data_IF_812954870248
#
_entry.id   IF_812954870248
#
_cell.length_a   1.000
_cell.length_b   1.000
_cell.length_c   1.000
_cell.angle_alpha   90.00
_cell.angle_beta   90.00
_cell.angle_gamma   90.00
#
_symmetry.space_group_name_H-M   'P 1'
#
loop_
_entity.id
_entity.type
_entity.pdbx_description
1 polymer ?
#
# COMPACT_ATOMS: atom_id res chain seq x y z
N UNK A 1 13.19 24.44 -16.19
CA UNK A 1 13.11 23.01 -16.34
C UNK A 1 12.35 22.79 -14.72
N UNK A 2 11.76 22.01 -15.18
CA UNK A 2 10.53 21.13 -14.30
C UNK A 2 12.18 20.14 -13.42
N UNK A 3 12.28 20.18 -12.62
CA UNK A 3 13.30 18.80 -11.44
C UNK A 3 12.24 17.80 -11.56
N UNK A 4 12.43 16.76 -13.26
CA UNK A 4 12.12 15.60 -12.42
C UNK A 4 12.98 14.50 -11.59
N UNK A 5 12.51 14.52 -10.76
CA UNK A 5 13.35 13.76 -9.25
C UNK A 5 12.97 12.32 -9.98
N UNK A 6 13.92 11.53 -11.04
CA UNK A 6 14.34 10.52 -11.79
C UNK A 6 15.26 9.71 -10.54
N UNK A 7 14.32 10.22 -9.06
CA UNK A 7 15.17 9.30 -8.05
C UNK A 7 14.41 7.98 -8.20
N UNK A 8 15.01 6.60 -8.58
CA UNK A 8 14.64 5.55 -8.90
C UNK A 8 13.31 5.37 -7.90
N UNK A 9 12.35 4.43 -8.56
CA UNK A 9 11.20 4.01 -7.84
C UNK A 9 11.32 3.34 -6.41
N UNK A 10 12.76 2.76 -6.28
CA UNK A 10 13.22 1.74 -5.58
C UNK A 10 13.24 2.83 -3.96
N UNK A 11 14.35 3.88 -3.73
CA UNK A 11 14.07 4.31 -2.73
C UNK A 11 12.31 4.94 -2.55
N UNK A 12 12.03 5.63 -3.41
CA UNK A 12 10.41 6.48 -2.88
C UNK A 12 9.65 4.94 -2.77
N UNK A 13 9.22 3.61 -3.19
CA UNK A 13 8.70 2.74 -2.65
C UNK A 13 9.13 1.96 -1.27
N UNK A 14 10.57 2.31 -1.06
CA UNK A 14 11.01 1.50 0.41
C UNK A 14 10.16 2.15 1.51
N UNK A 15 10.35 4.16 1.08
CA UNK A 15 9.94 5.03 2.25
C UNK A 15 8.54 4.70 2.43
N UNK A 16 7.78 4.49 1.15
CA UNK A 16 6.22 4.83 1.05
C UNK A 16 5.96 3.66 1.59
N UNK A 17 6.75 1.94 1.88
CA UNK A 17 6.06 1.35 2.24
C UNK A 17 6.56 1.09 3.49
N UNK A 18 7.88 1.65 4.02
CA UNK A 18 7.84 1.96 5.87
C UNK A 18 6.49 2.82 6.51
N UNK A 19 6.07 3.55 6.00
CA UNK A 19 5.15 4.47 6.46
C UNK A 19 3.82 3.77 6.50
N UNK A 20 3.55 2.48 6.08
CA UNK A 20 2.51 2.04 5.66
C UNK A 20 1.60 1.02 6.60
N UNK A 21 0.49 0.93 7.42
CA UNK A 21 -0.07 0.35 8.84
C UNK A 21 0.94 -1.21 8.50
N UNK A 22 1.24 -1.93 9.60
CA UNK A 22 1.30 -3.33 9.80
C UNK A 22 0.22 -4.06 9.38
N UNK A 23 -0.56 -3.76 8.81
CA UNK A 23 -1.85 -4.62 8.97
C UNK A 23 -1.67 -4.62 7.09
N UNK A 24 -1.36 -3.51 6.64
CA UNK A 24 -1.35 -3.78 5.30
C UNK A 24 -0.24 -4.01 4.72
N UNK A 25 1.50 -3.69 5.16
CA UNK A 25 2.65 -4.34 5.06
C UNK A 25 1.78 -6.04 5.39
N UNK A 26 1.82 -6.63 6.18
CA UNK A 26 1.47 -7.94 6.29
C UNK A 26 0.75 -8.54 5.36
N UNK A 27 0.14 -7.89 4.59
CA UNK A 27 -1.19 -8.05 3.57
C UNK A 27 -0.49 -8.60 2.22
N UNK A 28 0.75 -7.21 2.00
CA UNK A 28 1.61 -6.87 0.61
C UNK A 28 2.85 -7.76 0.84
N UNK A 29 2.84 -8.24 1.80
CA UNK A 29 4.21 -8.81 2.04
C UNK A 29 3.52 -11.00 1.65
N UNK A 30 2.62 -11.16 1.56
CA UNK A 30 2.06 -12.26 0.87
C UNK A 30 1.06 -11.77 -0.25
N UNK A 31 1.84 -11.04 -1.14
CA UNK A 31 1.57 -10.81 -2.73
C UNK A 31 2.77 -10.86 -3.19
N UNK A 32 2.92 -11.00 -4.62
CA UNK A 32 4.03 -10.76 -5.13
C UNK A 32 4.32 -9.19 -5.39
N UNK A 33 5.93 -9.15 -4.82
CA UNK A 33 6.31 -7.86 -4.63
C UNK A 33 6.13 -6.63 -6.22
N UNK A 34 5.61 -5.49 -6.20
CA UNK A 34 4.74 -4.52 -7.00
C UNK A 34 6.33 -4.23 -7.58
N UNK A 35 6.15 -4.44 -8.86
CA UNK A 35 7.41 -3.50 -9.82
C UNK A 35 7.55 -2.25 -9.58
N UNK A 36 6.53 -1.50 -9.27
CA UNK A 36 6.83 -0.09 -9.34
C UNK A 36 5.75 0.53 -8.27
N UNK A 37 6.36 1.96 -8.35
CA UNK A 37 5.82 2.92 -6.76
C UNK A 37 4.01 2.73 -7.27
N UNK A 38 3.78 2.88 -8.59
CA UNK A 38 2.24 2.71 -8.95
C UNK A 38 1.37 1.60 -8.12
N UNK A 39 2.32 0.35 -8.40
CA UNK A 39 1.34 -0.55 -8.55
C UNK A 39 1.28 -1.11 -6.95
N UNK A 40 2.48 -0.45 -5.89
CA UNK A 40 2.42 -0.47 -5.01
C UNK A 40 1.49 0.26 -4.07
N UNK A 41 1.06 1.72 -4.53
CA UNK A 41 0.32 2.70 -3.93
C UNK A 41 -1.51 1.88 -3.96
N UNK A 42 -1.09 1.58 -5.40
CA UNK A 42 -2.59 0.94 -5.96
C UNK A 42 -3.43 -0.21 -4.77
N UNK A 43 -1.98 -1.28 -5.20
CA UNK A 43 -2.17 -2.50 -3.84
C UNK A 43 -2.54 -2.38 -2.35
N UNK A 44 -1.77 -1.57 -2.04
CA UNK A 44 -1.92 -0.80 -1.09
C UNK A 44 -3.21 -0.30 -0.72
N UNK A 45 -3.98 0.49 -1.09
CA UNK A 45 -5.28 1.00 -0.99
C UNK A 45 -5.82 0.08 -1.35
N UNK A 46 -6.06 -0.53 -2.27
CA UNK A 46 -7.03 -2.03 -2.01
C UNK A 46 -7.13 -2.76 -1.24
N UNK A 47 -5.78 -3.14 -0.59
CA UNK A 47 -5.93 -3.81 0.99
C UNK A 47 -6.21 -3.09 2.00
N UNK A 48 -6.91 -1.85 2.20
CA UNK A 48 -7.02 -0.70 3.23
C UNK A 48 -7.96 -1.05 2.84
N UNK A 49 -9.14 -0.39 2.12
CA UNK A 49 -10.49 -0.43 1.35
C UNK A 49 -10.75 -1.93 1.75
N UNK A 50 -10.40 -3.06 1.76
CA UNK A 50 -10.85 -4.34 1.91
C UNK A 50 -10.49 -4.91 3.33
N UNK A 51 -9.85 -3.97 4.15
CA UNK A 51 -10.37 -3.89 5.79
C UNK A 51 -10.83 -3.36 6.29
N UNK A 52 -10.73 -1.89 5.99
CA UNK A 52 -12.32 -1.22 6.28
C UNK A 52 -13.05 -1.78 5.66
N UNK A 53 -13.73 -2.11 4.83
CA UNK A 53 -14.80 -3.14 4.58
C UNK A 53 -15.23 -4.18 5.12
N UNK A 54 -14.52 -5.22 5.69
CA UNK A 54 -14.37 -5.92 6.66
C UNK A 54 -14.91 -5.38 8.12
N UNK A 55 -14.25 -4.49 8.58
CA UNK A 55 -14.21 -4.15 9.74
C UNK A 55 -16.10 -3.32 10.21
N UNK A 56 -16.53 -2.43 8.98
CA UNK A 56 -17.68 -1.93 9.24
C UNK A 56 -18.64 -3.34 8.73
N UNK A 57 -18.34 -4.81 8.01
CA UNK A 57 -19.23 -5.40 8.35
C UNK A 57 -19.41 -6.21 9.68
N UNK A 58 -18.32 -6.49 10.23
CA UNK A 58 -18.31 -6.36 11.52
C UNK A 58 -19.13 -5.86 12.92
N UNK A 59 -19.49 -4.34 12.27
CA UNK A 59 -19.57 -3.46 13.25
C UNK A 59 -21.38 -3.58 13.07
N UNK A 60 -22.08 -3.96 11.46
CA UNK A 60 -23.02 -3.80 10.92
C UNK A 60 -23.58 -5.52 11.78
N UNK A 61 -22.91 -6.03 12.07
CA UNK A 61 -23.70 -7.48 12.61
C UNK A 61 -23.26 -7.88 14.11
N UNK A 62 -23.41 -6.91 14.80
CA UNK A 62 -23.83 -6.81 16.03
C UNK A 62 -24.91 -5.64 16.19
#
# INVERSE_FOLDING_TARGET
>A
LQSRIDWDDAPLMAAYYARLKDRVKNKLARRDRPDNLYALMESAVRIDNRQYERELERKKGQ
#
